data_IF_030779822155
#
_entry.id   IF_030779822155
#
_cell.length_a   1.000
_cell.length_b   1.000
_cell.length_c   1.000
_cell.angle_alpha   90.00
_cell.angle_beta   90.00
_cell.angle_gamma   90.00
#
_symmetry.space_group_name_H-M   'P 1'
#
loop_
_entity.id
_entity.type
_entity.pdbx_description
1 polymer ?
#
# COMPACT_ATOMS: atom_id res chain seq x y z
N UNK A 1 36.35 -12.59 -1.60
CA UNK A 1 35.43 -12.17 -2.35
C UNK A 1 34.02 -13.07 -2.15
N UNK A 2 33.55 -11.99 -1.30
CA UNK A 2 31.44 -12.40 -1.16
C UNK A 2 31.14 -12.30 -2.18
N UNK A 3 30.21 -13.62 -2.56
CA UNK A 3 29.66 -13.81 -3.53
C UNK A 3 28.33 -13.11 -3.42
N UNK A 4 28.23 -12.14 -3.77
CA UNK A 4 26.68 -11.23 -3.47
C UNK A 4 25.47 -11.36 -4.05
N UNK A 5 24.62 -12.64 -3.32
CA UNK A 5 23.97 -12.96 -4.31
C UNK A 5 22.55 -11.88 -5.08
N UNK A 6 22.66 -11.64 -6.20
CA UNK A 6 21.63 -10.95 -6.64
C UNK A 6 20.52 -11.41 -7.00
N UNK A 7 19.05 -10.67 -6.51
CA UNK A 7 17.93 -11.49 -7.09
C UNK A 7 17.05 -10.44 -7.08
N UNK A 8 15.99 -10.56 -7.94
CA UNK A 8 14.70 -10.25 -8.20
C UNK A 8 14.13 -10.47 -7.59
N UNK A 9 13.05 -9.56 -6.82
CA UNK A 9 12.04 -9.30 -6.29
C UNK A 9 10.43 -8.81 -7.51
N UNK A 10 9.37 -8.89 -6.97
CA UNK A 10 8.28 -7.99 -6.44
C UNK A 10 7.59 -7.70 -5.66
N UNK A 11 6.93 -6.37 -5.79
CA UNK A 11 5.70 -6.49 -4.58
C UNK A 11 4.90 -5.76 -4.69
N UNK A 12 3.59 -5.74 -4.62
CA UNK A 12 2.42 -5.68 -5.13
C UNK A 12 1.73 -5.17 -3.67
N UNK A 13 1.22 -3.85 -4.00
CA UNK A 13 0.69 -2.86 -2.89
C UNK A 13 -0.92 -2.71 -3.11
N UNK A 14 -1.52 -3.24 -2.70
CA UNK A 14 -3.14 -2.75 -2.89
C UNK A 14 -3.69 -1.91 -2.00
N UNK A 15 -3.99 -0.63 -2.35
CA UNK A 15 -4.49 0.20 -1.43
C UNK A 15 -6.36 1.16 -1.94
N UNK A 16 -6.70 1.83 -1.15
CA UNK A 16 -7.72 2.14 -1.25
C UNK A 16 -7.99 3.39 -2.36
N UNK A 17 -7.05 3.70 -2.85
CA UNK A 17 -6.97 4.75 -4.34
C UNK A 17 -6.71 3.44 -5.51
N UNK A 18 -4.89 3.26 -5.11
CA UNK A 18 -4.29 2.86 -6.22
C UNK A 18 -3.89 1.55 -5.98
N UNK A 19 -3.95 0.80 -6.85
CA UNK A 19 -2.79 -0.45 -6.53
C UNK A 19 -0.98 -0.26 -7.60
N UNK A 20 -0.20 -0.98 -6.80
CA UNK A 20 1.22 -0.45 -7.11
C UNK A 20 2.01 -1.76 -7.43
N UNK A 21 2.57 -2.01 -8.52
CA UNK A 21 3.86 -2.98 -8.74
C UNK A 21 5.06 -2.35 -7.91
N UNK A 22 6.15 -2.66 -7.27
CA UNK A 22 7.25 -2.37 -7.09
C UNK A 22 8.59 -3.93 -8.07
N UNK A 23 9.01 -3.61 -8.84
CA UNK A 23 10.01 -4.53 -9.36
C UNK A 23 11.58 -3.97 -8.65
N UNK A 24 12.24 -4.91 -7.90
CA UNK A 24 13.57 -4.48 -7.36
C UNK A 24 14.50 -5.68 -7.63
N UNK A 25 15.28 -5.34 -8.25
CA UNK A 25 16.70 -5.97 -8.26
C UNK A 25 17.66 -5.94 -6.76
N UNK A 26 17.86 -6.86 -6.08
CA UNK A 26 18.65 -6.22 -4.67
C UNK A 26 19.88 -7.89 -4.92
N UNK A 27 20.86 -6.93 -4.52
CA UNK A 27 22.21 -6.94 -4.41
C UNK A 27 22.77 -6.92 -2.92
N UNK A 28 23.32 -7.98 -2.01
CA UNK A 28 24.08 -7.74 -0.26
C UNK A 28 22.34 -6.76 0.53
N UNK A 29 21.41 -7.40 0.30
CA UNK A 29 20.35 -6.71 1.21
C UNK A 29 20.02 -5.31 0.95
N UNK A 30 20.66 -4.52 -0.01
CA UNK A 30 20.32 -3.37 -0.79
C UNK A 30 19.42 -3.36 -2.17
N UNK A 31 18.62 -2.31 -2.05
CA UNK A 31 17.87 -2.22 -4.08
C UNK A 31 19.17 -1.14 -5.06
N UNK A 32 19.53 -2.51 -5.44
CA UNK A 32 20.48 -1.50 -6.25
C UNK A 32 19.89 -1.10 -7.94
N UNK A 33 18.16 -1.62 -8.29
CA UNK A 33 17.61 -1.01 -9.14
C UNK A 33 16.03 -1.20 -8.82
N UNK A 34 15.37 -0.40 -9.46
CA UNK A 34 13.98 -0.76 -9.09
C UNK A 34 12.87 0.00 -9.79
N UNK A 35 11.90 -0.67 -10.53
CA UNK A 35 11.14 0.11 -10.77
C UNK A 35 9.87 0.54 -10.45
N UNK A 36 8.60 0.94 -10.60
CA UNK A 36 7.34 0.86 -10.04
C UNK A 36 6.07 1.44 -11.28
N UNK A 37 4.72 0.22 -11.59
CA UNK A 37 4.10 0.56 -12.16
C UNK A 37 2.82 0.94 -11.01
N UNK A 38 2.07 2.03 -11.70
CA UNK A 38 0.97 2.42 -10.46
C UNK A 38 -0.57 2.44 -11.72
N UNK A 39 -1.53 2.01 -10.97
CA UNK A 39 -3.16 1.75 -11.45
C UNK A 39 -3.71 2.79 -10.43
N UNK A 40 -4.63 3.39 -10.84
CA UNK A 40 -5.71 3.93 -9.95
C UNK A 40 -7.05 3.05 -10.43
N UNK A 41 -6.99 1.83 -9.32
CA UNK A 41 -8.41 1.22 -9.25
C UNK A 41 -9.42 0.97 -8.44
N UNK A 42 -9.34 2.30 -7.72
CA UNK A 42 -10.47 2.96 -6.46
C UNK A 42 -10.76 1.62 -5.81
N UNK A 43 -10.27 0.77 -5.35
CA UNK A 43 -10.96 -0.14 -4.15
C UNK A 43 -11.83 0.16 -3.71
N UNK A 44 -11.59 1.07 -2.90
CA UNK A 44 -12.16 1.52 -1.99
C UNK A 44 -13.59 2.17 -2.56
N UNK A 45 -13.97 2.57 -3.41
CA UNK A 45 -15.29 3.24 -3.65
C UNK A 45 -16.68 2.47 -3.47
N UNK A 46 -17.30 2.98 -2.69
CA UNK A 46 -18.54 2.97 -1.67
C UNK A 46 -18.47 2.04 -0.56
N UNK A 47 -17.02 1.77 -0.19
CA UNK A 47 -16.70 0.94 1.40
C UNK A 47 -17.09 2.08 2.37
N UNK A 48 -17.00 3.72 2.16
CA UNK A 48 -17.10 4.07 3.32
C UNK A 48 -18.64 4.35 3.80
N UNK A 49 -19.40 3.99 2.82
CA UNK A 49 -21.23 3.78 2.74
C UNK A 49 -21.59 2.38 3.22
N UNK A 50 -20.63 1.51 2.34
CA UNK A 50 -21.46 0.13 2.34
C UNK A 50 -21.24 -0.85 3.15
N UNK A 51 -19.98 -0.29 3.60
CA UNK A 51 -18.81 -1.69 4.31
C UNK A 51 -18.30 -2.75 3.29
N UNK A 52 -18.56 -2.45 1.94
CA UNK A 52 -17.95 -3.40 1.26
C UNK A 52 -17.77 -3.01 -0.40
N UNK A 53 -17.11 -3.98 -0.54
CA UNK A 53 -16.48 -3.56 -2.22
C UNK A 53 -17.64 -3.84 -3.36
N UNK A 54 -17.75 -2.79 -4.07
CA UNK A 54 -18.35 -2.87 -5.30
C UNK A 54 -17.29 -4.05 -6.55
N UNK A 55 -18.99 -4.87 -7.26
CA UNK A 55 -17.97 -5.96 -8.10
C UNK A 55 -16.96 -5.09 -8.87
N UNK A 56 -17.39 -4.10 -9.50
CA UNK A 56 -16.65 -2.68 -10.56
C UNK A 56 -15.03 -2.90 -9.83
N UNK A 57 -14.51 -2.40 -8.66
CA UNK A 57 -13.75 -2.02 -8.15
C UNK A 57 -13.14 -3.29 -8.10
N UNK A 58 -13.46 -4.18 -7.53
CA UNK A 58 -12.91 -5.68 -7.79
C UNK A 58 -11.95 -6.43 -8.88
N UNK A 59 -12.84 -6.31 -10.20
CA UNK A 59 -12.25 -6.39 -10.81
C UNK A 59 -11.02 -5.25 -11.81
N UNK A 60 -11.41 -4.13 -11.09
CA UNK A 60 -10.64 -3.21 -11.76
C UNK A 60 -8.84 -3.70 -10.84
N UNK A 61 -9.00 -3.91 -9.99
CA UNK A 61 -8.05 -4.15 -9.54
C UNK A 61 -6.82 -5.58 -9.70
N UNK A 62 -8.25 -6.82 -10.22
CA UNK A 62 -7.63 -8.01 -10.31
C UNK A 62 -7.62 -7.62 -12.22
N UNK A 63 -8.07 -6.69 -12.66
CA UNK A 63 -7.44 -6.38 -14.08
C UNK A 63 -5.74 -6.13 -13.68
N UNK A 64 -5.67 -5.02 -12.66
CA UNK A 64 -3.94 -4.37 -13.04
C UNK A 64 -3.60 -5.81 -12.87
N UNK A 65 -3.91 -6.50 -11.69
CA UNK A 65 -2.85 -7.51 -10.94
C UNK A 65 -2.94 -8.42 -12.13
N UNK A 66 -3.32 -9.08 -13.32
CA UNK A 66 -3.22 -9.37 -14.39
C UNK A 66 -1.79 -9.22 -14.94
N UNK A 67 -1.63 -7.73 -15.27
CA UNK A 67 -0.66 -7.50 -15.88
C UNK A 67 0.56 -7.49 -15.30
N UNK A 68 0.43 -7.16 -13.64
CA UNK A 68 1.35 -6.93 -12.67
C UNK A 68 2.46 -8.24 -12.71
N UNK A 69 1.36 -9.12 -12.58
CA UNK A 69 1.44 -10.62 -12.81
C UNK A 69 2.75 -10.93 -13.42
N UNK A 70 2.06 -10.66 -15.18
CA UNK A 70 3.23 -11.00 -16.33
C UNK A 70 4.29 -9.95 -15.88
N UNK A 71 4.21 -8.86 -15.57
CA UNK A 71 5.59 -7.95 -15.57
C UNK A 71 6.66 -8.18 -14.91
N UNK A 72 6.04 -9.06 -13.79
CA UNK A 72 7.04 -9.88 -12.41
C UNK A 72 7.67 -10.92 -13.01
N UNK A 73 6.43 -11.54 -14.01
CA UNK A 73 7.38 -12.96 -14.71
C UNK A 73 8.09 -12.60 -15.65
N UNK A 74 7.61 -11.63 -16.49
CA UNK A 74 8.73 -11.03 -17.65
C UNK A 74 10.39 -10.59 -17.34
N UNK A 75 10.13 -9.46 -15.95
CA UNK A 75 10.94 -9.30 -15.45
C UNK A 75 11.80 -10.56 -14.88
N UNK A 76 11.43 -12.04 -14.60
CA UNK A 76 11.80 -12.80 -13.68
C UNK A 76 11.94 -12.81 -12.18
N UNK A 77 11.30 -12.31 -11.91
CA UNK A 77 10.48 -12.08 -10.26
C UNK A 77 11.16 -13.25 -9.60
N UNK A 78 11.72 -13.79 -8.85
CA UNK A 78 12.08 -14.94 -8.02
C UNK A 78 10.48 -15.45 -6.82
N UNK A 79 10.21 -14.19 -6.00
CA UNK A 79 8.97 -14.17 -5.52
C UNK A 79 8.25 -12.70 -5.77
N UNK A 80 6.72 -13.06 -5.51
CA UNK A 80 6.10 -11.94 -5.53
C UNK A 80 5.88 -11.86 -4.06
N UNK A 81 5.85 -10.53 -3.30
CA UNK A 81 4.79 -10.27 -1.97
C UNK A 81 3.19 -9.67 -2.32
N UNK A 82 2.19 -9.50 -1.98
CA UNK A 82 1.03 -9.10 -2.09
C UNK A 82 0.36 -8.56 -0.77
N UNK A 83 0.26 -6.99 -0.44
CA UNK A 83 -0.44 -6.33 0.51
C UNK A 83 -1.44 -5.61 -0.21
N UNK A 84 -2.87 -5.84 1.35
CA UNK A 84 -3.87 -5.08 0.92
C UNK A 84 -3.89 -4.45 2.38
N UNK A 85 -4.17 -3.13 2.11
CA UNK A 85 -4.24 -2.21 3.12
C UNK A 85 -5.90 -2.14 3.19
N UNK A 86 -5.75 -0.65 3.95
CA UNK A 86 -6.98 -0.18 4.98
C UNK A 86 -8.89 -0.67 3.95
N UNK A 87 -8.58 -0.51 2.70
CA UNK A 87 -10.39 -0.81 2.30
C UNK A 87 -10.32 -2.17 2.40
N UNK A 88 -9.19 -3.20 2.23
CA UNK A 88 -9.07 -4.70 2.82
C UNK A 88 -9.64 -4.84 3.93
N UNK A 89 -9.19 -4.12 4.72
CA UNK A 89 -9.44 -4.02 6.28
C UNK A 89 -10.75 -3.95 6.69
N UNK A 90 -11.78 -2.99 6.12
CA UNK A 90 -12.83 -2.20 6.31
C UNK A 90 -14.03 -3.15 5.30
N UNK A 91 -13.66 -4.17 4.12
CA UNK A 91 -14.49 -4.56 3.66
C UNK A 91 -15.26 -6.12 4.03
N UNK A 92 -16.22 -5.92 4.68
CA UNK A 92 -17.08 -7.11 5.02
C UNK A 92 -16.79 -8.47 4.12
N UNK A 93 -16.43 -8.22 2.91
CA UNK A 93 -16.99 -8.78 1.88
C UNK A 93 -15.13 -9.19 0.79
N UNK A 94 -14.25 -9.03 1.55
CA UNK A 94 -12.63 -8.76 1.32
C UNK A 94 -12.65 -10.18 0.61
N UNK A 95 -13.03 -11.31 1.17
CA UNK A 95 -12.79 -12.55 0.49
C UNK A 95 -12.87 -13.00 -1.46
N UNK A 96 -13.53 -11.59 -1.73
CA UNK A 96 -14.20 -12.00 -2.97
C UNK A 96 -13.09 -10.92 -4.06
N UNK A 97 -12.23 -10.26 -3.28
CA UNK A 97 -10.87 -9.93 -3.52
C UNK A 97 -9.45 -10.94 -3.58
N UNK A 98 -9.26 -11.28 -2.51
CA UNK A 98 -8.59 -12.40 -2.29
C UNK A 98 -9.16 -13.31 -2.54
N UNK A 99 -9.78 -14.28 -2.85
CA UNK A 99 -10.31 -15.44 -3.80
C UNK A 99 -9.06 -15.09 -5.13
N UNK A 100 -9.81 -14.03 -5.65
CA UNK A 100 -9.48 -13.63 -7.08
C UNK A 100 -8.24 -13.37 -7.33
N UNK A 101 -7.43 -12.48 -6.31
CA UNK A 101 -6.02 -12.64 -6.72
C UNK A 101 -5.38 -14.40 -6.17
N UNK A 102 -5.23 -15.06 -5.51
CA UNK A 102 -5.43 -16.49 -5.23
C UNK A 102 -5.32 -17.49 -6.66
N UNK A 103 -6.09 -16.91 -7.28
CA UNK A 103 -6.78 -17.73 -9.01
C UNK A 103 -5.63 -16.83 -9.49
N UNK A 104 -5.05 -15.90 -9.63
CA UNK A 104 -3.62 -14.93 -10.22
C UNK A 104 -2.62 -16.03 -9.68
N UNK A 105 -2.39 -17.16 -8.68
CA UNK A 105 -1.28 -17.39 -8.50
C UNK A 105 -0.55 -16.73 -7.45
N UNK A 106 -1.37 -15.34 -7.05
CA UNK A 106 -0.77 -14.60 -5.67
C UNK A 106 -1.15 -15.23 -4.06
N UNK A 107 -0.25 -14.79 -3.44
CA UNK A 107 -0.78 -14.69 -2.11
C UNK A 107 -1.21 -13.39 -0.82
N UNK A 108 -2.28 -13.28 -1.62
CA UNK A 108 -2.51 -11.56 -0.60
C UNK A 108 -2.69 -11.87 1.17
N UNK A 109 -1.59 -10.75 1.39
CA UNK A 109 -1.89 -10.78 3.29
C UNK A 109 -2.39 -9.38 3.36
N UNK A 110 -3.51 -9.24 3.82
CA UNK A 110 -4.60 -7.91 4.68
C UNK A 110 -3.39 -7.83 5.66
N UNK A 111 -2.83 -6.29 5.17
CA UNK A 111 -1.46 -6.25 6.47
C UNK A 111 -2.38 -5.28 7.91
N UNK A 112 -2.47 -5.20 8.65
CA UNK A 112 -2.85 -4.38 9.96
C UNK A 112 -1.96 -2.83 9.63
N UNK A 113 -2.66 -1.81 10.35
CA UNK A 113 -2.28 -0.89 9.89
C UNK A 113 -0.47 -0.63 10.82
N UNK A 114 -0.21 -0.78 11.79
CA UNK A 114 0.63 -0.59 12.18
C UNK A 114 1.90 -1.35 11.25
N UNK A 115 1.71 -2.29 10.95
CA UNK A 115 2.44 -2.95 10.38
C UNK A 115 2.79 -2.05 8.98
N UNK A 116 2.06 -1.88 8.39
CA UNK A 116 1.98 -0.66 6.75
C UNK A 116 2.40 0.67 7.55
N UNK A 117 2.97 0.76 8.60
CA UNK A 117 3.06 1.96 9.48
C UNK A 117 4.90 1.85 9.47
N UNK A 118 5.05 0.48 9.97
CA UNK A 118 6.39 -0.01 9.99
C UNK A 118 7.01 -0.09 8.88
N UNK A 119 6.03 -0.74 7.60
CA UNK A 119 7.10 -0.89 6.40
C UNK A 119 7.03 0.71 5.71
N UNK A 120 6.37 1.72 5.75
CA UNK A 120 6.44 2.89 5.34
C UNK A 120 8.23 3.90 5.94
N UNK A 121 7.76 3.26 7.12
CA UNK A 121 8.83 3.95 8.22
C UNK A 121 10.66 3.34 7.33
N UNK A 122 10.04 2.19 7.45
CA UNK A 122 11.55 1.35 6.69
C UNK A 122 12.12 1.61 5.41
N UNK A 123 11.27 2.23 4.31
CA UNK A 123 11.37 2.72 2.86
C UNK A 123 11.96 3.89 3.02
N UNK A 124 11.79 4.63 3.82
CA UNK A 124 11.87 6.12 3.84
C UNK A 124 13.37 6.28 4.73
N UNK A 125 13.24 5.87 5.91
CA UNK A 125 14.29 5.89 6.82
C UNK A 125 15.72 5.72 6.41
N UNK A 126 15.76 5.07 5.29
CA UNK A 126 17.13 4.61 4.83
C UNK A 126 17.45 6.08 4.15
N UNK A 127 16.90 6.78 3.84
CA UNK A 127 17.62 8.24 3.29
C UNK A 127 17.59 9.41 4.41
N UNK A 128 17.62 8.80 5.88
CA UNK A 128 17.75 9.72 6.80
C UNK A 128 18.46 8.75 7.75
N UNK A 129 19.51 8.04 7.74
CA UNK A 129 20.28 7.59 8.26
C UNK A 129 21.02 8.87 9.27
N UNK A 130 20.63 8.38 10.67
CA UNK A 130 20.76 8.28 11.59
C UNK A 130 20.31 9.44 12.51
N UNK A 131 19.37 9.66 11.83
CA UNK A 131 18.27 10.98 12.06
C UNK A 131 17.25 10.27 12.88
N UNK A 132 16.54 11.52 13.53
CA UNK A 132 15.28 10.92 14.60
C UNK A 132 13.98 11.35 13.64
N UNK A 133 13.34 10.77 12.58
CA UNK A 133 12.41 11.08 11.84
C UNK A 133 10.76 10.42 12.26
N UNK A 134 9.99 11.44 11.83
CA UNK A 134 8.42 11.25 11.97
C UNK A 134 8.16 10.89 10.46
N UNK A 135 7.35 10.04 10.08
CA UNK A 135 6.72 9.57 8.98
C UNK A 135 5.33 9.12 9.15
N UNK A 136 4.87 10.39 8.06
CA UNK A 136 3.45 10.05 7.75
C UNK A 136 2.85 9.68 6.26
N UNK A 137 2.31 9.03 6.44
CA UNK A 137 1.97 8.23 4.69
C UNK A 137 0.40 8.30 4.84
N UNK A 138 -0.22 9.50 4.04
CA UNK A 138 -1.51 10.17 4.19
C UNK A 138 -2.19 9.39 2.49
N UNK A 139 -2.94 7.97 2.82
CA UNK A 139 -3.47 7.35 2.03
C UNK A 139 -4.67 7.50 1.49
N UNK A 140 -5.85 6.88 0.63
CA UNK A 140 -7.16 6.98 0.50
C UNK A 140 -7.92 7.06 1.68
N UNK A 141 -8.10 5.66 2.58
CA UNK A 141 -8.56 5.36 3.71
C UNK A 141 -7.93 5.58 4.78
N UNK A 142 -6.55 5.66 4.98
CA UNK A 142 -6.10 5.48 6.45
C UNK A 142 -4.76 6.98 6.28
N UNK A 143 -4.31 7.23 7.52
CA UNK A 143 -3.15 7.62 7.86
C UNK A 143 -2.18 6.93 8.34
N UNK A 144 -0.88 6.86 7.67
CA UNK A 144 -0.17 5.63 8.81
C UNK A 144 1.20 7.02 9.58
N UNK A 145 1.34 6.63 10.67
CA UNK A 145 2.34 7.66 11.43
C UNK A 145 3.61 6.97 12.32
N UNK A 146 4.65 6.72 11.64
CA UNK A 146 5.66 6.24 12.01
C UNK A 146 6.76 7.17 12.86
N UNK A 147 7.73 7.02 13.87
CA UNK A 147 8.92 7.34 14.65
C UNK A 147 9.39 6.63 15.16
N UNK A 148 11.07 7.02 14.71
CA UNK A 148 12.32 6.20 14.73
C UNK A 148 13.34 6.71 14.43
N UNK A 149 14.70 5.96 14.37
CA UNK A 149 15.42 6.25 13.90
C UNK A 149 16.59 5.21 13.10
N UNK A 150 17.07 4.85 12.05
CA UNK A 150 17.97 4.21 11.35
C UNK A 150 19.27 4.33 11.39
N UNK A 151 20.12 3.46 11.95
CA UNK A 151 21.10 3.66 12.72
C UNK A 151 21.98 1.91 11.53
N UNK A 152 22.85 2.52 10.71
CA UNK A 152 23.11 1.77 9.62
C UNK A 152 23.95 1.33 9.82
N UNK A 153 24.94 1.91 11.04
CA UNK A 153 26.49 1.15 11.64
C UNK A 153 25.65 -0.58 12.73
N UNK A 154 24.72 -0.17 13.23
CA UNK A 154 24.46 -1.28 13.72
C UNK A 154 23.27 -2.46 13.06
N UNK A 155 22.71 -2.19 11.58
CA UNK A 155 22.11 -2.21 10.90
C UNK A 155 20.29 -2.51 11.32
N UNK A 156 20.24 -1.58 12.31
CA UNK A 156 18.76 -1.75 12.87
C UNK A 156 17.88 -0.31 13.01
N UNK A 157 16.71 -0.86 12.59
CA UNK A 157 15.75 0.10 12.58
C UNK A 157 15.02 -0.01 13.86
N UNK A 158 15.27 1.33 14.81
CA UNK A 158 14.64 1.48 16.12
C UNK A 158 13.28 2.07 15.71
N UNK A 159 12.25 1.25 15.74
CA UNK A 159 10.98 1.95 16.12
C UNK A 159 10.80 2.57 17.37
N UNK A 160 10.05 3.99 17.57
CA UNK A 160 9.68 4.14 18.66
C UNK A 160 8.44 4.20 18.95
N UNK A 161 7.38 4.26 17.67
CA UNK A 161 5.80 4.37 17.72
C UNK A 161 5.38 4.10 16.32
N UNK A 162 4.19 3.76 16.39
CA UNK A 162 3.49 3.37 15.11
C UNK A 162 2.01 3.99 15.56
N UNK A 163 1.61 4.65 14.56
CA UNK A 163 -0.01 4.93 14.65
C UNK A 163 -0.37 4.53 13.24
N UNK A 164 -1.80 3.89 13.20
CA UNK A 164 -2.88 4.34 12.18
C UNK A 164 -3.73 4.72 12.41
N UNK A 165 -4.44 5.59 11.32
CA UNK A 165 -5.63 6.19 11.95
C UNK A 165 -6.77 6.17 10.79
N UNK A 166 -7.98 6.18 11.11
CA UNK A 166 -8.55 6.04 9.78
C UNK A 166 -9.25 7.19 9.13
N UNK A 167 -8.23 7.82 8.68
CA UNK A 167 -8.53 9.00 7.90
C UNK A 167 -7.36 9.37 6.98
N UNK A 168 -8.02 9.02 5.95
CA UNK A 168 -7.33 8.52 4.34
C UNK A 168 -7.71 9.83 3.18
N UNK A 169 -7.64 10.43 2.03
CA UNK A 169 -8.10 11.68 0.97
C UNK A 169 -9.19 11.18 1.19
N UNK A 170 -9.71 9.97 0.65
CA UNK A 170 -11.20 9.70 0.15
C UNK A 170 -12.48 9.59 0.91
N UNK A 171 -11.72 8.92 2.05
CA UNK A 171 -12.60 9.17 3.46
C UNK A 171 -13.01 10.63 3.89
N UNK A 172 -12.28 11.30 3.90
CA UNK A 172 -12.55 12.76 4.48
C UNK A 172 -13.22 13.77 3.55
N UNK A 173 -12.89 12.94 1.91
CA UNK A 173 -13.71 13.52 0.81
C UNK A 173 -15.45 12.86 0.91
N UNK A 174 -15.58 11.42 1.32
CA UNK A 174 -17.00 11.17 1.01
C UNK A 174 -17.55 12.11 2.38
N UNK A 175 -16.87 11.85 4.07
CA UNK A 175 -17.96 12.49 4.68
C UNK A 175 -17.89 14.32 4.32
N UNK A 176 -17.28 14.69 3.90
CA UNK A 176 -17.36 16.06 3.92
C UNK A 176 -18.30 16.79 2.51
N UNK A 177 -18.43 15.71 1.66
CA UNK A 177 -19.14 16.03 0.57
C UNK A 177 -20.60 15.65 0.85
N UNK A 178 -20.93 14.92 2.42
CA UNK A 178 -22.22 14.73 2.76
C UNK A 178 -22.72 15.90 3.87
N UNK A 179 -21.40 17.08 3.92
CA UNK A 179 -21.73 17.76 5.07
C UNK A 179 -21.70 19.41 4.23
N UNK A 180 -21.37 19.76 2.99
CA UNK A 180 -21.25 20.68 2.10
C UNK A 180 -22.60 20.87 1.29
N UNK A 181 -23.52 20.69 1.77
CA UNK A 181 -24.78 21.67 1.32
C UNK A 181 -24.72 22.62 2.01
N UNK A 182 -23.90 23.62 1.33
CA UNK A 182 -24.20 25.29 1.81
C UNK A 182 -25.51 25.45 1.63
N UNK A 183 -26.47 25.95 2.55
CA UNK A 183 -27.59 26.58 2.10
C UNK A 183 -27.26 27.71 0.81
N UNK A 184 -27.77 27.98 -0.38
CA UNK A 184 -27.93 28.71 -1.40
C UNK A 184 -29.04 29.75 -0.84
N UNK A 185 -27.75 31.10 0.03
CA UNK A 185 -28.72 32.19 0.32
C UNK A 185 -29.05 32.66 -1.67
N UNK A 186 -30.33 32.41 -1.40
CA UNK A 186 -31.07 33.64 -2.28
C UNK A 186 -31.24 35.06 -2.26
N UNK A 187 -30.53 35.67 -2.06
CA UNK A 187 -30.77 37.40 -1.77
C UNK A 187 -32.14 37.20 -2.77
N UNK A 188 -33.54 38.02 -2.69
CA UNK A 188 -34.02 38.50 -3.43
C UNK A 188 -33.91 39.83 -3.77
#
# INVERSE_FOLDING_TARGET
>A
MTNCKRYKVAAIDLGTVSSRLVLAQVEGGAIVESSKHTEITDLGEGVDATGRFCEAAVERVLSACRMFVDEARTFGAACVCTTCTSAARDASNAALLLDGLRDLGLEPQVIPGEVEARLTFFGVAHDFAGERIIVADSGGGSTELATGVYAPERGVFALEGTRSLDIGCRRVTAVSYTHLTLPTICSV
#
